data_IF_999135778436
#
_entry.id   IF_999135778436
#
_cell.length_a   1.000
_cell.length_b   1.000
_cell.length_c   1.000
_cell.angle_alpha   90.00
_cell.angle_beta   90.00
_cell.angle_gamma   90.00
#
_symmetry.space_group_name_H-M   'P 1'
#
loop_
_entity.id
_entity.type
_entity.pdbx_description
1 polymer ?
#
# COMPACT_ATOMS: atom_id res chain seq x y z
N UNK A 1 16.95 -13.26 6.52
CA UNK A 1 16.94 -11.84 6.68
C UNK A 1 15.87 -11.38 7.01
N UNK A 2 14.83 -11.36 6.09
CA UNK A 2 13.57 -11.02 6.12
C UNK A 2 12.79 -11.68 7.55
N UNK A 3 12.63 -12.78 7.74
CA UNK A 3 12.06 -12.90 9.18
C UNK A 3 12.70 -12.75 9.94
N UNK A 4 13.76 -12.17 10.57
CA UNK A 4 14.14 -11.84 11.58
C UNK A 4 13.92 -10.16 11.72
N UNK A 5 13.61 -9.22 10.80
CA UNK A 5 13.09 -7.90 10.72
C UNK A 5 11.20 -8.25 11.21
N UNK A 6 10.67 -8.95 10.64
CA UNK A 6 9.34 -9.37 10.78
C UNK A 6 9.11 -10.02 12.33
N UNK A 7 10.28 -10.46 12.93
CA UNK A 7 10.36 -11.15 14.31
C UNK A 7 10.79 -9.17 15.45
N UNK A 8 11.28 -8.57 14.73
CA UNK A 8 11.40 -7.55 15.67
C UNK A 8 10.52 -6.38 15.64
N UNK A 9 9.67 -6.49 14.55
CA UNK A 9 8.27 -5.03 14.61
C UNK A 9 7.33 -5.88 15.37
N UNK A 10 7.11 -7.29 15.73
CA UNK A 10 6.31 -7.79 16.07
C UNK A 10 6.44 -7.45 18.06
N UNK A 11 7.76 -7.42 17.95
CA UNK A 11 8.16 -7.48 19.56
C UNK A 11 7.99 -6.25 19.90
N UNK A 12 8.45 -5.29 19.08
CA UNK A 12 8.47 -3.84 19.36
C UNK A 12 7.20 -3.39 19.72
N UNK A 13 6.18 -3.48 18.88
CA UNK A 13 4.37 -3.30 18.72
C UNK A 13 4.06 -4.09 20.24
N UNK A 14 4.35 -5.37 20.61
CA UNK A 14 3.94 -5.97 21.96
C UNK A 14 4.86 -5.28 23.02
N UNK A 15 5.95 -4.80 22.92
CA UNK A 15 6.48 -3.52 23.82
C UNK A 15 6.08 -2.36 24.17
N UNK A 16 5.56 -1.94 23.13
CA UNK A 16 4.54 -0.53 23.11
C UNK A 16 3.10 -0.78 24.04
N UNK A 17 2.50 -2.34 23.17
CA UNK A 17 1.20 -2.16 23.86
C UNK A 17 1.34 -2.80 25.55
N UNK A 18 2.27 -3.72 25.83
CA UNK A 18 2.70 -3.39 27.19
C UNK A 18 2.70 -2.93 28.00
N UNK A 19 3.50 -1.71 27.72
CA UNK A 19 3.80 -0.45 28.56
C UNK A 19 2.45 0.78 28.96
N UNK A 20 2.10 0.50 28.03
CA UNK A 20 0.53 1.07 27.81
C UNK A 20 -0.38 0.69 28.81
N UNK A 21 -0.24 -0.64 28.59
CA UNK A 21 -1.54 -1.28 29.36
C UNK A 21 -0.51 -1.32 30.74
N UNK A 22 0.31 -1.28 31.44
CA UNK A 22 1.39 -1.18 32.47
C UNK A 22 0.78 0.17 32.99
N UNK A 23 0.97 1.62 32.49
CA UNK A 23 0.78 2.49 32.16
C UNK A 23 -0.76 3.21 32.96
N UNK A 24 -1.77 2.35 32.26
CA UNK A 24 -3.08 2.53 32.61
C UNK A 24 -3.83 1.73 33.76
N UNK A 25 -3.20 -0.03 34.01
CA UNK A 25 -3.33 0.01 35.65
C UNK A 25 -2.62 0.83 36.50
N UNK A 26 -1.44 1.41 36.65
CA UNK A 26 -1.13 2.53 37.43
C UNK A 26 -2.18 3.93 37.38
N UNK A 27 -2.25 4.52 36.62
CA UNK A 27 -3.47 5.57 36.15
C UNK A 27 -4.16 5.17 37.36
N UNK A 28 -5.24 4.03 36.88
CA UNK A 28 -5.92 3.42 37.55
C UNK A 28 -6.10 2.74 39.04
N UNK A 29 -5.07 2.66 39.85
CA UNK A 29 -4.34 2.81 40.67
C UNK A 29 -4.47 3.73 41.68
N UNK A 30 -4.07 5.20 41.25
CA UNK A 30 -3.70 6.58 41.91
C UNK A 30 -5.24 6.93 42.00
N UNK A 31 -6.25 6.49 40.96
CA UNK A 31 -7.45 6.89 41.09
C UNK A 31 -8.47 6.52 42.34
N UNK A 32 -8.07 5.21 42.57
CA UNK A 32 -8.63 4.41 43.82
C UNK A 32 -8.16 4.78 44.89
N UNK A 33 -7.40 5.15 45.31
CA UNK A 33 -6.74 5.84 46.08
C UNK A 33 -7.01 7.13 46.98
N UNK A 34 -7.96 8.22 46.42
CA UNK A 34 -8.06 9.38 46.59
C UNK A 34 -9.93 9.58 46.37
N UNK A 35 -10.09 8.28 46.91
CA UNK A 35 -11.72 8.99 47.69
C UNK A 35 -11.55 8.29 49.08
N UNK A 36 -11.10 9.65 49.90
CA UNK A 36 -12.01 9.29 51.43
C UNK A 36 -11.14 11.35 51.97
N UNK A 37 -11.79 11.89 51.67
CA UNK A 37 -11.93 13.14 53.02
C UNK A 37 -12.78 14.31 52.54
N UNK A 38 -14.05 14.26 53.35
CA UNK A 38 -14.72 14.89 53.66
C UNK A 38 -15.03 16.84 54.06
N UNK A 39 -16.11 17.36 53.34
CA UNK A 39 -16.18 18.71 53.52
C UNK A 39 -15.46 19.31 54.59
N UNK A 40 -15.45 20.65 54.39
CA UNK A 40 -15.68 21.68 55.47
C UNK A 40 -15.13 23.00 55.03
N UNK A 41 -16.47 23.52 54.82
CA UNK A 41 -16.76 25.60 54.90
C UNK A 41 -15.35 26.06 54.21
N UNK A 42 -15.22 26.90 54.00
CA UNK A 42 -15.27 28.77 53.60
C UNK A 42 -15.07 29.08 52.84
N UNK A 43 -16.32 30.00 52.15
CA UNK A 43 -16.49 30.92 51.51
C UNK A 43 -15.68 32.35 50.60
N UNK A 44 -15.01 32.47 51.63
CA UNK A 44 -14.44 34.21 51.84
C UNK A 44 -13.08 34.01 51.42
N UNK A 45 -12.46 33.44 51.24
CA UNK A 45 -11.04 33.27 50.55
C UNK A 45 -10.46 32.53 49.24
N UNK A 46 -11.73 32.27 48.82
CA UNK A 46 -11.75 31.63 47.14
C UNK A 46 -11.70 32.77 46.02
N UNK A 47 -11.98 33.76 46.30
CA UNK A 47 -11.87 34.77 45.23
C UNK A 47 -10.47 35.20 44.94
N UNK A 48 -9.87 35.76 45.93
CA UNK A 48 -8.25 36.06 46.22
C UNK A 48 -6.98 34.89 46.08
N UNK A 49 -7.16 34.10 46.61
CA UNK A 49 -6.71 32.42 45.78
C UNK A 49 -6.58 32.47 44.50
N UNK A 50 -8.52 32.35 44.01
CA UNK A 50 -7.87 32.10 42.34
C UNK A 50 -7.93 33.33 41.67
N UNK A 51 -7.58 34.33 41.77
CA UNK A 51 -7.17 35.30 40.96
C UNK A 51 -5.23 34.97 40.91
N UNK A 52 -5.04 34.84 41.99
CA UNK A 52 -3.86 34.93 42.32
C UNK A 52 -3.12 33.19 41.68
N UNK A 53 -3.57 32.18 41.89
CA UNK A 53 -4.16 30.66 40.51
C UNK A 53 -3.73 31.15 39.38
N UNK A 54 -4.70 31.90 38.97
CA UNK A 54 -4.98 32.46 37.52
C UNK A 54 -4.11 33.17 36.67
N UNK A 55 -3.29 34.12 37.72
CA UNK A 55 -2.32 34.88 37.09
C UNK A 55 -1.03 33.83 37.50
N UNK A 56 -0.83 33.18 38.02
CA UNK A 56 0.45 32.46 38.24
C UNK A 56 0.67 31.31 36.74
N UNK A 57 -0.37 30.80 36.94
CA UNK A 57 -0.48 29.22 35.54
C UNK A 57 -0.66 29.82 34.15
N UNK A 58 -1.34 31.19 34.65
CA UNK A 58 -2.00 31.60 32.74
C UNK A 58 -1.10 31.68 31.61
N UNK A 59 0.13 31.93 31.96
CA UNK A 59 1.20 32.24 31.17
C UNK A 59 1.40 30.69 30.20
N UNK A 60 1.17 29.87 31.22
CA UNK A 60 1.14 28.11 31.07
C UNK A 60 0.22 27.59 29.76
N UNK A 61 -0.86 28.03 30.20
CA UNK A 61 -1.64 27.55 29.35
C UNK A 61 -2.22 28.38 28.46
N UNK A 62 -1.32 29.53 28.06
CA UNK A 62 -1.54 30.51 26.85
C UNK A 62 -0.35 29.65 26.02
N UNK A 63 0.69 29.26 26.51
CA UNK A 63 1.75 28.34 25.53
C UNK A 63 1.09 27.65 25.22
N UNK A 64 0.25 26.97 26.10
CA UNK A 64 -0.33 25.32 25.37
C UNK A 64 -1.15 25.72 24.54
N UNK A 65 -1.96 26.64 24.61
CA UNK A 65 -3.16 27.13 23.69
C UNK A 65 -2.45 27.43 22.38
N UNK A 66 -1.29 28.30 22.49
CA UNK A 66 -0.49 28.51 21.34
C UNK A 66 -0.35 27.61 20.85
N UNK A 67 0.70 26.16 21.21
CA UNK A 67 0.92 25.44 20.51
C UNK A 67 -0.23 24.80 19.80
N UNK A 68 -1.55 24.63 20.54
CA UNK A 68 -2.55 23.65 19.73
C UNK A 68 -2.73 24.74 18.51
N UNK A 69 -3.01 25.61 18.88
CA UNK A 69 -3.26 26.48 17.61
C UNK A 69 -2.97 26.82 16.64
N UNK A 70 -1.45 26.81 16.34
CA UNK A 70 -0.52 26.40 15.66
C UNK A 70 -0.59 24.83 14.60
N UNK A 71 -1.33 24.55 15.43
CA UNK A 71 -1.21 23.33 13.99
C UNK A 71 -2.55 23.37 12.80
N UNK A 72 -3.03 25.39 12.59
CA UNK A 72 -3.76 25.48 11.81
C UNK A 72 -2.43 25.66 10.27
N UNK A 73 -1.46 25.46 10.17
CA UNK A 73 0.26 25.16 9.69
C UNK A 73 0.28 24.42 8.66
N UNK A 74 -0.52 23.13 9.36
CA UNK A 74 -0.38 21.56 8.78
C UNK A 74 -1.86 21.58 7.94
N UNK A 75 -2.59 22.91 7.77
CA UNK A 75 -4.43 22.41 7.35
C UNK A 75 -3.99 22.57 5.60
N UNK A 76 -4.63 21.98 4.59
CA UNK A 76 -4.64 22.31 3.70
C UNK A 76 -5.92 21.64 2.65
N UNK A 77 -6.77 22.81 3.27
CA UNK A 77 -8.43 22.95 2.94
C UNK A 77 -8.97 21.78 3.80
N UNK A 78 -9.00 20.52 2.83
CA UNK A 78 -10.20 19.20 3.42
C UNK A 78 -9.04 18.44 3.61
N UNK A 79 -7.46 18.28 3.76
CA UNK A 79 -6.29 17.31 4.17
C UNK A 79 -5.68 18.34 4.62
N UNK A 80 -4.00 17.56 4.73
CA UNK A 80 -3.29 17.92 5.38
C UNK A 80 -1.96 18.07 4.79
N UNK A 81 -0.86 18.82 4.63
CA UNK A 81 0.32 18.68 4.13
C UNK A 81 1.14 18.58 4.66
N UNK A 82 1.97 16.70 4.42
CA UNK A 82 2.17 15.48 5.36
C UNK A 82 3.20 16.31 5.62
N UNK A 83 4.41 16.93 4.65
CA UNK A 83 5.84 17.44 4.46
C UNK A 83 5.33 18.77 5.82
N UNK A 84 4.36 19.53 5.97
CA UNK A 84 4.47 20.34 7.03
C UNK A 84 4.23 19.99 8.16
N UNK A 85 3.17 19.39 8.27
CA UNK A 85 2.52 19.00 9.44
C UNK A 85 3.73 17.82 10.30
N UNK A 86 4.78 17.01 9.40
CA UNK A 86 5.61 16.88 10.11
C UNK A 86 6.89 17.26 10.87
N UNK A 87 7.12 18.68 10.42
CA UNK A 87 7.81 19.72 10.47
C UNK A 87 7.51 20.16 11.82
N UNK A 88 6.07 20.56 11.41
CA UNK A 88 5.54 21.29 12.45
C UNK A 88 4.82 20.46 13.90
N UNK A 89 4.35 19.59 14.02
CA UNK A 89 4.77 18.69 15.09
C UNK A 89 5.55 18.25 15.55
N UNK A 90 6.94 18.16 15.40
CA UNK A 90 8.14 17.79 15.68
C UNK A 90 8.81 19.04 16.41
N UNK A 91 8.18 20.57 16.06
CA UNK A 91 8.33 21.51 16.50
C UNK A 91 7.71 21.80 18.17
N UNK A 92 6.53 21.39 17.75
CA UNK A 92 5.32 21.47 18.47
C UNK A 92 5.71 20.81 19.96
N UNK A 93 6.02 19.24 19.28
CA UNK A 93 7.04 18.63 20.55
C UNK A 93 7.99 18.97 21.09
N UNK A 94 8.64 19.45 20.75
CA UNK A 94 9.89 20.22 21.41
C UNK A 94 9.63 21.59 22.27
N UNK A 95 8.38 22.18 21.91
CA UNK A 95 8.32 23.27 23.03
C UNK A 95 7.00 22.48 23.82
N UNK A 96 6.17 21.59 23.70
CA UNK A 96 5.38 20.54 24.74
C UNK A 96 6.72 20.39 26.13
N UNK A 97 7.87 19.73 25.51
CA UNK A 97 8.71 19.66 26.37
C UNK A 97 9.15 20.42 27.17
N UNK A 98 9.67 21.34 26.42
CA UNK A 98 9.88 22.80 27.54
C UNK A 98 9.22 23.18 28.18
N UNK A 99 7.73 23.83 27.59
CA UNK A 99 7.14 23.72 28.64
C UNK A 99 6.81 23.10 29.69
N UNK A 100 7.08 21.66 29.76
CA UNK A 100 6.83 20.44 31.25
C UNK A 100 8.10 20.69 31.97
N UNK A 101 9.25 21.23 31.26
CA UNK A 101 10.09 21.33 32.38
C UNK A 101 10.24 22.40 33.03
N UNK A 102 9.53 23.83 32.10
CA UNK A 102 9.39 24.95 33.59
C UNK A 102 7.98 25.09 34.32
N UNK A 103 6.90 24.62 33.65
CA UNK A 103 5.91 23.66 34.96
C UNK A 103 6.67 23.30 35.76
N UNK A 104 7.23 22.14 35.80
CA UNK A 104 7.86 21.25 36.70
C UNK A 104 8.91 22.13 37.83
N UNK A 105 9.68 22.94 37.13
CA UNK A 105 10.43 23.74 37.75
C UNK A 105 9.97 25.19 38.77
N UNK A 106 8.37 25.06 38.67
CA UNK A 106 7.97 26.45 39.14
C UNK A 106 7.85 25.79 40.63
N UNK A 107 9.12 25.95 41.82
CA UNK A 107 8.64 26.03 42.97
C UNK A 107 7.65 26.42 43.35
N UNK A 108 6.68 25.72 44.25
CA UNK A 108 5.55 26.30 44.75
C UNK A 108 6.46 27.52 46.21
N UNK A 109 6.26 28.10 45.74
CA UNK A 109 6.61 29.14 46.53
C UNK A 109 5.97 29.66 47.81
N UNK A 110 4.20 29.20 47.68
CA UNK A 110 3.10 28.93 48.68
C UNK A 110 2.74 27.78 48.61
N UNK A 111 2.00 27.01 49.77
CA UNK A 111 1.65 25.71 50.13
C UNK A 111 0.11 26.25 49.08
N UNK A 112 -0.49 26.55 48.39
CA UNK A 112 -1.63 26.85 48.39
C UNK A 112 -2.04 26.10 46.89
N UNK A 113 -1.43 25.89 46.12
CA UNK A 113 -1.85 24.73 45.09
C UNK A 113 -1.14 23.90 44.59
N UNK A 114 -0.97 22.70 45.30
CA UNK A 114 -0.04 21.68 45.12
C UNK A 114 -0.15 20.80 44.14
N UNK A 115 -1.52 21.02 44.00
CA UNK A 115 -2.53 20.08 42.58
C UNK A 115 -2.86 20.39 41.46
N UNK A 116 -2.33 22.09 41.12
CA UNK A 116 -2.18 22.50 39.56
C UNK A 116 -1.07 21.93 39.11
N UNK A 117 -0.27 22.11 39.28
CA UNK A 117 0.77 21.57 38.87
C UNK A 117 0.47 19.99 38.22
N UNK A 118 0.56 19.26 38.78
CA UNK A 118 0.19 17.72 38.03
C UNK A 118 -1.05 17.98 36.77
N UNK A 119 -1.86 18.61 37.45
CA UNK A 119 -2.61 18.81 36.52
C UNK A 119 -2.24 19.67 34.44
N UNK A 120 -1.72 20.68 34.84
CA UNK A 120 -1.31 21.02 33.48
C UNK A 120 -0.34 20.15 33.00
N UNK A 121 0.72 19.37 34.07
CA UNK A 121 1.52 17.88 33.65
C UNK A 121 0.84 17.40 32.30
N UNK A 122 -0.16 17.00 33.13
CA UNK A 122 -1.01 15.91 32.35
C UNK A 122 -2.01 16.37 31.31
N UNK A 123 -1.89 17.59 30.66
CA UNK A 123 -2.63 18.37 30.08
C UNK A 123 -1.56 18.72 28.86
N UNK A 124 -0.44 18.77 29.38
CA UNK A 124 1.30 18.87 28.01
C UNK A 124 1.50 17.34 27.82
N UNK A 125 1.50 16.45 29.14
CA UNK A 125 1.64 14.65 28.54
C UNK A 125 0.80 14.03 27.20
N UNK A 126 -0.30 14.46 27.39
CA UNK A 126 -1.80 13.51 26.63
C UNK A 126 -1.81 14.51 25.56
N UNK A 127 -1.23 16.12 25.53
CA UNK A 127 -0.95 16.45 23.73
C UNK A 127 0.50 16.25 23.41
N UNK A 128 1.26 15.93 23.61
CA UNK A 128 2.81 14.92 23.85
C UNK A 128 2.49 13.78 23.19
N UNK A 129 1.21 12.93 23.64
CA UNK A 129 1.16 11.45 23.41
C UNK A 129 0.44 11.93 21.80
N UNK A 130 -0.60 12.64 21.99
CA UNK A 130 -1.06 12.62 20.74
C UNK A 130 -0.43 13.15 19.34
N UNK A 131 0.32 14.04 19.86
CA UNK A 131 1.26 14.84 18.38
C UNK A 131 2.56 13.58 18.43
N UNK A 132 3.09 13.00 19.23
CA UNK A 132 3.72 11.74 19.04
C UNK A 132 3.50 10.83 18.04
N UNK A 133 2.08 10.50 18.60
CA UNK A 133 1.44 9.53 17.96
C UNK A 133 1.06 9.61 16.33
N UNK A 134 0.78 11.41 16.28
CA UNK A 134 0.50 11.92 14.68
C UNK A 134 1.82 11.69 14.06
N UNK A 135 3.19 12.06 14.38
CA UNK A 135 4.49 12.58 13.87
C UNK A 135 5.17 10.34 13.61
N UNK A 136 4.97 9.42 14.49
CA UNK A 136 5.09 8.03 14.32
C UNK A 136 4.38 7.37 13.30
N UNK A 137 3.26 7.82 13.21
CA UNK A 137 1.80 7.29 11.97
C UNK A 137 2.78 7.78 10.48
N UNK A 138 3.37 9.69 10.60
CA UNK A 138 3.52 9.91 9.34
C UNK A 138 4.78 9.43 8.88
N UNK A 139 5.65 9.19 9.58
CA UNK A 139 6.68 8.26 9.27
C UNK A 139 6.82 6.79 8.72
N UNK A 140 5.96 6.10 9.76
CA UNK A 140 5.23 4.73 9.13
C UNK A 140 4.40 4.39 8.57
N UNK A 141 4.27 4.84 7.12
CA UNK A 141 2.75 4.74 6.29
C UNK A 141 2.50 3.57 5.46
N UNK A 142 3.94 2.39 6.10
CA UNK A 142 3.49 1.15 4.99
C UNK A 142 2.55 0.19 6.14
N UNK A 143 1.82 -0.41 5.17
CA UNK A 143 0.75 -1.55 6.21
C UNK A 143 0.29 -1.79 7.82
N UNK A 144 -0.12 0.14 8.02
CA UNK A 144 -0.94 0.43 8.90
C UNK A 144 -2.63 0.78 8.53
N UNK A 145 -3.02 -0.16 9.51
CA UNK A 145 -4.40 -0.14 9.58
C UNK A 145 -5.15 1.08 9.71
N UNK A 146 -5.38 2.01 9.21
CA UNK A 146 -6.10 3.03 9.01
C UNK A 146 -7.47 3.13 10.34
N UNK A 147 -8.17 1.92 10.09
CA UNK A 147 -9.12 1.63 11.42
C UNK A 147 -8.72 1.61 12.76
N UNK A 148 -7.70 1.10 13.20
CA UNK A 148 -6.56 1.43 14.23
C UNK A 148 -6.15 2.32 14.38
N UNK A 149 -5.59 2.97 13.70
CA UNK A 149 -5.00 4.28 13.58
C UNK A 149 -5.79 5.91 14.64
N UNK A 150 -7.53 5.37 13.54
CA UNK A 150 -8.40 6.61 13.91
C UNK A 150 -8.89 5.98 15.23
N UNK A 151 -9.02 5.17 15.33
CA UNK A 151 -9.49 4.70 17.23
C UNK A 151 -7.95 4.90 18.46
N UNK A 152 -6.92 5.02 17.54
CA UNK A 152 -6.31 5.39 18.75
C UNK A 152 -6.06 7.33 18.76
N UNK A 153 -6.26 7.89 17.83
CA UNK A 153 -6.27 9.27 17.48
C UNK A 153 -7.41 9.68 18.33
N UNK A 154 -8.43 9.30 18.27
CA UNK A 154 -9.77 9.36 19.13
C UNK A 154 -9.71 9.27 20.65
N UNK A 155 -9.05 8.41 20.71
CA UNK A 155 -8.83 7.72 22.18
C UNK A 155 -8.14 8.73 22.44
N UNK A 156 -6.71 9.32 21.91
CA UNK A 156 -5.77 10.10 22.54
C UNK A 156 -6.16 11.96 22.48
N UNK A 157 -7.15 12.15 21.34
CA UNK A 157 -8.13 13.17 21.65
C UNK A 157 -9.33 13.61 22.86
N UNK A 158 -9.74 12.53 23.42
CA UNK A 158 -10.30 12.56 24.14
C UNK A 158 -9.44 12.68 25.55
N UNK A 159 -8.26 12.19 25.77
CA UNK A 159 -7.75 11.84 26.69
C UNK A 159 -6.98 13.50 26.92
N UNK A 160 -7.02 14.15 26.07
CA UNK A 160 -6.70 15.65 25.62
C UNK A 160 -7.81 16.67 26.09
N UNK A 161 -9.09 16.21 25.47
CA UNK A 161 -10.34 17.14 26.28
C UNK A 161 -10.48 16.88 27.76
N UNK A 162 -10.45 15.69 27.92
CA UNK A 162 -10.54 15.44 29.43
C UNK A 162 -9.99 15.96 30.64
N UNK A 163 -8.35 16.19 30.14
CA UNK A 163 -7.32 16.81 31.02
C UNK A 163 -7.39 18.10 31.28
N UNK A 164 -8.25 18.93 30.01
CA UNK A 164 -8.39 20.34 29.93
C UNK A 164 -9.66 21.04 30.23
N UNK A 165 -10.58 20.06 30.37
CA UNK A 165 -12.14 20.00 31.62
C UNK A 165 -11.54 20.19 32.29
N UNK A 166 -10.74 19.38 33.00
CA UNK A 166 -10.71 19.38 34.55
C UNK A 166 -9.64 20.63 34.55
N UNK A 167 -8.78 21.46 34.05
CA UNK A 167 -8.32 22.50 34.57
C UNK A 167 -9.29 24.04 34.36
N UNK A 168 -10.56 23.44 32.88
CA UNK A 168 -11.59 24.46 33.14
C UNK A 168 -12.30 24.82 34.78
N UNK A 169 -12.02 23.50 35.30
CA UNK A 169 -12.76 23.87 36.22
C UNK A 169 -12.55 24.86 37.58
N UNK A 170 -11.16 25.26 37.17
CA UNK A 170 -10.20 26.10 38.14
C UNK A 170 -10.71 27.49 37.71
N UNK A 171 -11.29 27.39 36.50
CA UNK A 171 -11.59 28.84 35.75
C UNK A 171 -10.12 29.23 34.66
N UNK A 172 -9.19 28.40 34.36
CA UNK A 172 -9.15 28.54 32.93
C UNK A 172 -9.77 27.90 31.40
N UNK A 173 -9.37 28.87 30.46
CA UNK A 173 -9.98 28.49 29.01
C UNK A 173 -9.11 27.75 28.28
N UNK A 174 -9.06 26.64 28.51
CA UNK A 174 -8.36 25.35 27.92
C UNK A 174 -8.85 24.54 27.05
N UNK A 175 -8.96 24.10 25.91
CA UNK A 175 -9.51 23.39 25.03
C UNK A 175 -8.83 22.94 24.04
N UNK A 176 -9.34 21.72 23.13
CA UNK A 176 -8.60 21.36 21.78
C UNK A 176 -8.85 22.55 21.03
N UNK A 177 -7.77 23.32 20.41
CA UNK A 177 -8.64 24.05 19.41
C UNK A 177 -8.86 23.84 18.19
N UNK A 178 -10.06 24.35 17.41
CA UNK A 178 -10.84 24.42 16.30
C UNK A 178 -9.65 23.56 15.31
N UNK A 179 -8.36 24.48 15.42
CA UNK A 179 -7.47 24.13 14.17
C UNK A 179 -7.25 22.78 14.64
N UNK A 180 -6.88 22.13 16.23
CA UNK A 180 -6.13 21.04 16.12
C UNK A 180 -7.54 19.93 15.49
N UNK A 181 -8.73 20.23 16.00
CA UNK A 181 -9.86 19.07 15.57
C UNK A 181 -9.76 18.99 14.05
N UNK A 182 -9.81 20.41 13.32
CA UNK A 182 -9.56 20.40 11.95
C UNK A 182 -8.71 19.47 11.41
N UNK A 183 -7.12 19.87 12.13
CA UNK A 183 -5.84 19.26 11.77
C UNK A 183 -6.20 17.41 11.80
N UNK A 184 -6.84 16.90 12.66
CA UNK A 184 -7.11 15.84 13.36
C UNK A 184 -7.79 15.06 12.38
N UNK A 185 -8.99 15.66 12.04
CA UNK A 185 -9.68 15.54 11.45
C UNK A 185 -9.54 15.07 9.69
N UNK A 186 -8.92 16.52 9.34
CA UNK A 186 -8.30 16.07 7.78
C UNK A 186 -6.72 15.32 7.77
N UNK A 187 -6.11 14.56 8.95
CA UNK A 187 -5.35 13.70 9.28
C UNK A 187 -5.70 12.15 8.92
N UNK A 188 -6.78 12.25 9.37
CA UNK A 188 -7.61 11.02 9.03
C UNK A 188 -7.97 10.37 7.82
N UNK A 189 -8.73 11.67 7.48
CA UNK A 189 -9.21 11.21 5.86
C UNK A 189 -8.20 11.58 5.11
N UNK A 190 -6.46 11.94 5.17
CA UNK A 190 -5.54 11.85 4.67
C UNK A 190 -4.93 10.30 4.76
N UNK A 191 -4.85 9.57 5.64
CA UNK A 191 -4.39 8.11 6.10
C UNK A 191 -5.45 7.45 4.97
N UNK A 192 -6.86 7.98 5.66
CA UNK A 192 -7.77 7.17 3.86
C UNK A 192 -7.49 6.95 2.81
N UNK A 193 -7.43 8.29 2.80
CA UNK A 193 -6.61 7.92 0.88
C UNK A 193 -5.48 7.34 0.53
N UNK A 194 -4.64 7.84 1.87
CA UNK A 194 -3.01 6.82 1.21
C UNK A 194 -3.36 5.41 1.38
N UNK A 195 -4.61 4.75 1.79
CA UNK A 195 -4.64 3.27 2.53
C UNK A 195 -5.60 3.12 0.78
N UNK A 196 -6.23 3.65 0.50
CA UNK A 196 -7.02 3.58 -0.80
C UNK A 196 -6.04 3.64 -2.21
N UNK A 197 -4.63 4.53 -2.06
CA UNK A 197 -3.98 4.26 -2.83
C UNK A 197 -3.26 2.98 -3.28
N UNK A 198 -2.73 3.12 -1.84
CA UNK A 198 -2.00 1.69 -2.03
C UNK A 198 -2.68 0.75 -2.07
N UNK A 199 -3.88 0.25 -1.67
CA UNK A 199 -4.72 -0.83 -2.24
C UNK A 199 -4.31 -1.31 -3.30
N UNK A 200 -5.21 0.05 -4.16
CA UNK A 200 -5.23 0.11 -5.78
C UNK A 200 -4.05 -0.21 -6.09
N UNK A 201 -2.87 0.82 -6.49
CA UNK A 201 -0.97 0.19 -6.10
C UNK A 201 -0.94 -1.55 -6.36
N UNK A 202 -1.48 -2.42 -5.34
CA UNK A 202 -1.49 -3.48 -4.99
C UNK A 202 -2.01 -4.45 -6.00
N UNK A 203 -3.39 -3.86 -5.26
CA UNK A 203 -4.19 -4.54 -6.86
C UNK A 203 -3.90 -4.40 -8.68
N UNK A 204 -3.26 -3.70 -8.99
CA UNK A 204 -2.76 -3.20 -10.34
C UNK A 204 -1.45 -4.02 -10.57
N UNK A 205 -0.36 -4.00 -9.45
CA UNK A 205 0.77 -4.82 -9.35
C UNK A 205 0.64 -6.39 -9.36
N UNK A 206 -0.44 -6.59 -8.49
CA UNK A 206 -0.90 -7.98 -8.60
C UNK A 206 -1.60 -8.62 -10.23
N UNK A 207 -2.06 -7.74 -11.05
CA UNK A 207 -3.07 -8.06 -12.00
C UNK A 207 -1.78 -7.82 -12.99
N UNK A 208 -1.07 -7.38 -13.16
CA UNK A 208 0.36 -7.09 -14.06
C UNK A 208 0.88 -8.50 -14.37
N UNK A 209 1.39 -8.58 -12.57
CA UNK A 209 2.20 -10.00 -12.25
C UNK A 209 1.95 -11.30 -12.67
N UNK A 210 0.27 -11.14 -12.64
CA UNK A 210 -0.64 -12.91 -13.26
C UNK A 210 -0.55 -12.56 -14.41
N UNK A 211 -1.29 -11.22 -15.08
CA UNK A 211 -0.74 -11.28 -16.99
C UNK A 211 0.71 -11.54 -17.56
N UNK A 212 1.32 -10.91 -17.03
CA UNK A 212 2.77 -11.74 -17.49
C UNK A 212 3.03 -12.90 -17.06
N UNK A 213 2.69 -13.76 -15.78
CA UNK A 213 2.68 -15.15 -16.36
C UNK A 213 2.16 -15.53 -16.95
N UNK A 214 0.99 -15.69 -17.61
CA UNK A 214 -0.15 -15.82 -18.34
C UNK A 214 0.60 -15.63 -19.42
N UNK A 215 1.35 -15.03 -20.22
CA UNK A 215 1.63 -14.61 -21.32
C UNK A 215 2.62 -15.97 -21.52
N UNK A 216 3.77 -15.66 -20.33
CA UNK A 216 5.18 -16.64 -20.37
C UNK A 216 4.94 -17.55 -20.78
N UNK A 217 3.65 -18.62 -19.93
CA UNK A 217 2.84 -20.15 -20.12
C UNK A 217 2.18 -20.00 -21.71
N UNK A 218 1.55 -19.36 -22.05
CA UNK A 218 1.03 -18.90 -23.21
C UNK A 218 2.22 -19.39 -24.40
N UNK A 219 3.41 -18.23 -24.16
CA UNK A 219 4.55 -18.32 -24.72
C UNK A 219 5.11 -19.72 -25.34
N UNK A 220 5.01 -19.99 -23.85
CA UNK A 220 6.06 -21.81 -24.09
C UNK A 220 5.20 -22.65 -24.35
N UNK A 221 3.53 -23.21 -23.92
CA UNK A 221 3.31 -23.43 -25.07
C UNK A 221 3.23 -23.52 -25.99
N UNK A 222 2.96 -22.32 -27.03
CA UNK A 222 3.18 -22.44 -28.04
C UNK A 222 4.55 -22.43 -28.73
N UNK A 223 5.91 -22.48 -27.73
CA UNK A 223 7.01 -23.04 -28.52
C UNK A 223 7.53 -24.71 -28.37
N UNK A 224 6.81 -25.27 -27.27
CA UNK A 224 6.23 -26.60 -26.96
C UNK A 224 6.17 -27.36 -28.29
N UNK A 225 4.97 -26.75 -29.13
CA UNK A 225 4.32 -26.72 -30.45
C UNK A 225 5.28 -26.40 -31.75
N UNK A 226 6.11 -25.57 -31.60
CA UNK A 226 6.82 -24.93 -32.55
C UNK A 226 7.49 -25.93 -33.39
N UNK A 227 7.28 -26.64 -33.83
CA UNK A 227 8.46 -27.54 -34.97
C UNK A 227 9.00 -27.19 -36.03
N UNK A 228 10.11 -27.55 -36.08
CA UNK A 228 10.24 -27.34 -37.73
C UNK A 228 10.24 -28.70 -38.77
N UNK A 229 8.85 -28.65 -39.45
CA UNK A 229 8.79 -29.83 -40.33
C UNK A 229 9.15 -30.43 -41.45
N UNK A 230 10.24 -29.49 -41.89
CA UNK A 230 10.76 -29.85 -42.90
C UNK A 230 11.69 -31.01 -43.02
N UNK A 231 12.38 -30.95 -41.96
CA UNK A 231 13.56 -32.48 -41.83
C UNK A 231 12.28 -34.15 -41.74
N UNK A 232 11.67 -34.61 -41.17
CA UNK A 232 10.08 -34.93 -41.15
C UNK A 232 9.34 -35.21 -42.63
N UNK A 233 9.27 -34.34 -43.07
CA UNK A 233 8.57 -34.25 -44.87
C UNK A 233 9.90 -35.03 -45.79
N UNK A 234 11.28 -34.27 -45.36
CA UNK A 234 12.35 -34.67 -46.15
C UNK A 234 12.25 -36.05 -45.91
N UNK A 235 12.19 -37.05 -44.78
CA UNK A 235 12.18 -38.27 -44.36
C UNK A 235 11.25 -38.76 -44.78
N UNK A 236 10.10 -38.52 -44.73
CA UNK A 236 8.88 -39.00 -45.43
C UNK A 236 9.03 -39.59 -46.55
N UNK A 237 9.41 -38.70 -47.73
CA UNK A 237 9.82 -38.42 -48.97
C UNK A 237 10.62 -39.62 -49.47
N UNK A 238 11.78 -39.59 -48.53
CA UNK A 238 12.88 -40.43 -48.64
C UNK A 238 12.41 -42.03 -48.36
N UNK A 239 11.75 -42.46 -47.35
CA UNK A 239 11.35 -43.23 -47.12
C UNK A 239 9.91 -44.18 -48.06
N UNK A 240 9.48 -43.43 -48.75
CA UNK A 240 8.31 -43.41 -49.60
C UNK A 240 6.87 -43.54 -48.56
N UNK A 241 7.02 -42.82 -47.54
CA UNK A 241 5.92 -43.06 -46.70
C UNK A 241 4.89 -42.16 -47.19
N UNK A 242 3.63 -42.30 -46.29
CA UNK A 242 2.50 -41.37 -46.59
C UNK A 242 2.85 -39.90 -46.11
N UNK A 243 2.22 -39.01 -46.38
CA UNK A 243 2.38 -37.74 -46.27
C UNK A 243 1.17 -37.52 -45.23
N UNK A 244 -0.04 -38.46 -45.05
CA UNK A 244 -0.89 -38.63 -44.04
C UNK A 244 -0.85 -37.75 -42.77
N UNK A 245 0.66 -38.89 -42.50
CA UNK A 245 1.65 -38.51 -40.50
C UNK A 245 1.48 -37.35 -40.59
N UNK A 246 1.92 -36.33 -41.58
CA UNK A 246 2.24 -34.66 -41.06
C UNK A 246 0.84 -33.68 -41.54
N UNK A 247 -0.39 -34.44 -42.44
CA UNK A 247 -1.61 -34.03 -42.15
C UNK A 247 -2.54 -34.07 -40.57
N UNK A 248 -2.14 -35.13 -39.79
CA UNK A 248 -2.66 -35.68 -38.44
C UNK A 248 -1.72 -34.68 -37.36
N UNK A 249 -0.45 -34.58 -37.40
CA UNK A 249 0.46 -33.54 -36.81
C UNK A 249 0.08 -32.31 -36.97
N UNK A 250 -0.05 -31.37 -38.46
CA UNK A 250 -0.93 -30.19 -38.63
C UNK A 250 -2.01 -29.93 -37.80
N UNK A 251 -3.08 -30.74 -38.20
CA UNK A 251 -4.40 -30.99 -37.42
C UNK A 251 -4.18 -31.15 -35.53
N UNK A 252 -3.07 -32.05 -35.10
CA UNK A 252 -3.16 -31.94 -33.80
C UNK A 252 -2.67 -30.68 -33.54
N UNK A 253 -1.61 -30.09 -33.99
CA UNK A 253 -0.96 -27.98 -33.64
C UNK A 253 -1.72 -27.47 -33.87
N UNK A 254 -3.06 -27.09 -34.98
CA UNK A 254 -3.87 -26.36 -34.64
C UNK A 254 -4.93 -26.23 -33.60
N UNK A 255 -5.06 -27.68 -32.94
CA UNK A 255 -6.25 -28.20 -31.97
C UNK A 255 -5.67 -27.18 -30.83
N UNK A 256 -4.22 -27.27 -30.33
CA UNK A 256 -3.55 -27.12 -29.31
C UNK A 256 -3.58 -25.66 -29.42
N UNK A 257 -2.96 -25.34 -30.74
CA UNK A 257 -3.02 -24.01 -30.61
C UNK A 257 -4.12 -22.99 -30.37
N UNK A 258 -5.35 -23.52 -30.65
CA UNK A 258 -6.24 -22.95 -30.15
C UNK A 258 -6.80 -23.32 -28.81
N UNK A 259 -6.52 -24.09 -28.00
CA UNK A 259 -6.65 -24.48 -26.79
C UNK A 259 -5.67 -23.34 -26.12
N UNK A 260 -4.42 -22.59 -26.45
CA UNK A 260 -3.22 -21.55 -25.95
C UNK A 260 -4.20 -20.78 -26.29
N UNK A 261 -4.75 -20.34 -27.61
CA UNK A 261 -5.88 -18.99 -27.74
C UNK A 261 -6.82 -18.68 -26.90
N UNK A 262 -7.51 -19.58 -26.86
CA UNK A 262 -8.88 -20.12 -25.88
C UNK A 262 -8.44 -19.15 -24.42
N UNK A 263 -7.77 -19.76 -23.77
CA UNK A 263 -6.65 -19.72 -22.36
C UNK A 263 -6.40 -18.59 -22.32
N UNK A 264 -5.62 -17.67 -23.28
CA UNK A 264 -5.33 -16.65 -23.33
C UNK A 264 -6.20 -15.80 -23.45
N UNK A 265 -7.16 -15.64 -24.25
CA UNK A 265 -8.12 -14.58 -24.78
C UNK A 265 -8.97 -14.32 -23.06
N UNK A 266 -8.82 -15.24 -22.17
CA UNK A 266 -10.25 -15.26 -21.13
C UNK A 266 -9.82 -14.38 -20.27
N UNK A 267 -8.75 -13.28 -20.44
CA UNK A 267 -7.93 -12.39 -19.56
C UNK A 267 -8.18 -10.74 -19.91
N UNK A 268 -8.36 -10.41 -18.84
CA UNK A 268 -8.34 -9.10 -19.00
C UNK A 268 -7.02 -8.15 -19.17
N UNK A 269 -6.86 -7.11 -20.20
CA UNK A 269 -5.53 -6.64 -20.17
C UNK A 269 -4.92 -5.88 -19.44
N UNK A 270 -4.05 -5.60 -18.84
CA UNK A 270 -4.15 -4.76 -17.63
C UNK A 270 -3.38 -3.53 -18.76
N UNK A 271 -3.33 -2.51 -17.51
CA UNK A 271 -2.86 -0.84 -18.26
C UNK A 271 -1.16 -1.56 -18.17
N UNK A 272 -0.51 -1.29 -19.39
CA UNK A 272 1.04 -1.70 -20.35
C UNK A 272 0.98 -2.50 -20.66
N UNK A 273 0.15 -3.59 -20.75
CA UNK A 273 0.16 -4.79 -21.29
C UNK A 273 -0.31 -5.07 -22.50
N UNK A 274 -0.97 -3.90 -23.23
CA UNK A 274 -1.05 -3.95 -24.44
C UNK A 274 -0.35 -4.68 -25.49
N UNK A 275 0.69 -4.07 -25.57
CA UNK A 275 1.82 -4.40 -26.74
C UNK A 275 2.80 -6.05 -26.68
N UNK A 276 2.12 -6.34 -25.07
CA UNK A 276 2.75 -7.74 -25.35
C UNK A 276 1.40 -8.74 -25.62
N UNK A 277 0.81 -8.17 -25.42
CA UNK A 277 -1.04 -9.03 -26.14
C UNK A 277 -0.98 -8.91 -27.46
N UNK A 278 -0.47 -7.84 -28.44
CA UNK A 278 -0.95 -7.54 -29.78
C UNK A 278 0.64 -8.46 -30.15
N UNK A 279 1.93 -8.83 -29.75
CA UNK A 279 2.76 -9.33 -29.55
C UNK A 279 2.48 -10.60 -29.94
N UNK A 280 1.99 -11.11 -28.84
CA UNK A 280 1.76 -12.63 -28.38
C UNK A 280 0.69 -13.25 -29.64
N UNK A 281 -0.98 -12.24 -29.73
CA UNK A 281 -1.43 -12.31 -30.90
C UNK A 281 -1.27 -12.19 -32.50
N UNK A 282 -0.41 -11.68 -32.75
CA UNK A 282 0.51 -11.27 -34.05
C UNK A 282 1.21 -12.46 -33.92
N UNK A 283 2.11 -13.40 -32.98
CA UNK A 283 2.63 -14.51 -33.31
C UNK A 283 1.57 -16.10 -33.58
N UNK A 284 0.51 -15.72 -32.80
CA UNK A 284 -0.35 -16.94 -33.11
C UNK A 284 -0.69 -16.98 -34.12
N UNK A 285 -1.33 -15.55 -34.97
CA UNK A 285 -1.26 -15.28 -36.24
C UNK A 285 -0.36 -15.93 -37.58
N UNK A 286 0.84 -16.21 -36.95
CA UNK A 286 2.00 -16.27 -38.18
C UNK A 286 2.05 -17.84 -37.68
N UNK A 287 1.84 -18.47 -36.79
CA UNK A 287 1.54 -19.92 -36.50
C UNK A 287 0.73 -20.10 -37.46
N UNK A 288 -0.73 -19.39 -37.09
CA UNK A 288 -1.32 -20.20 -37.89
C UNK A 288 -1.34 -20.46 -39.19
N UNK A 289 -0.86 -19.32 -39.84
CA UNK A 289 -0.68 -18.87 -41.18
C UNK A 289 0.52 -20.39 -41.87
N UNK A 290 1.39 -20.30 -40.79
CA UNK A 290 2.27 -21.38 -41.24
C UNK A 290 1.84 -22.53 -41.37
N UNK A 291 1.00 -23.37 -40.23
CA UNK A 291 0.37 -24.56 -40.41
C UNK A 291 -0.47 -24.74 -41.55
N UNK A 292 -1.22 -23.46 -41.97
CA UNK A 292 -2.08 -23.71 -43.15
C UNK A 292 -1.20 -23.27 -44.53
N UNK A 293 -0.16 -23.05 -44.42
CA UNK A 293 0.53 -23.02 -45.76
C UNK A 293 1.07 -24.21 -45.72
N UNK A 294 1.81 -25.14 -44.59
CA UNK A 294 1.94 -26.31 -44.95
C UNK A 294 1.26 -27.37 -45.09
N UNK A 295 -0.21 -27.30 -44.67
CA UNK A 295 -1.05 -28.26 -44.84
C UNK A 295 -1.45 -28.08 -46.79
N UNK A 296 -1.13 -26.64 -46.94
CA UNK A 296 -1.58 -26.61 -48.41
C UNK A 296 -0.55 -27.09 -49.22
N UNK A 297 0.57 -27.22 -48.74
CA UNK A 297 1.78 -27.51 -49.51
C UNK A 297 1.18 -29.23 -49.70
N UNK A 298 1.41 -30.06 -48.71
CA UNK A 298 0.95 -31.13 -48.68
C UNK A 298 -0.41 -31.72 -49.02
N UNK A 299 -1.39 -30.98 -49.33
CA UNK A 299 -2.15 -31.28 -50.00
C UNK A 299 -1.91 -31.17 -51.86
N UNK A 300 -1.22 -30.04 -52.54
CA UNK A 300 -0.61 -30.42 -53.34
C UNK A 300 0.14 -30.81 -53.65
N UNK A 301 0.90 -31.41 -53.02
CA UNK A 301 2.06 -32.83 -53.06
C UNK A 301 1.10 -34.02 -53.36
N UNK A 302 0.22 -34.69 -52.30
CA UNK A 302 -0.33 -35.15 -52.70
C UNK A 302 -1.13 -35.83 -53.91
N UNK A 303 -2.23 -34.36 -54.47
CA UNK A 303 -2.65 -34.55 -54.69
C UNK A 303 -2.00 -34.64 -56.94
N UNK A 304 -0.80 -34.36 -56.48
CA UNK A 304 0.06 -34.48 -57.48
C UNK A 304 0.37 -35.86 -58.05
N UNK A 305 0.13 -36.21 -59.39
CA UNK A 305 0.28 -37.59 -60.24
C UNK A 305 1.80 -37.94 -60.27
N UNK A 306 2.76 -37.04 -60.59
CA UNK A 306 4.24 -37.03 -60.29
C UNK A 306 4.67 -35.96 -59.63
N UNK A 307 5.54 -36.48 -58.24
CA UNK A 307 6.39 -35.43 -57.66
C UNK A 307 7.10 -34.71 -58.77
N UNK A 308 8.06 -35.96 -59.67
CA UNK A 308 9.02 -34.73 -60.53
C UNK A 308 8.81 -34.07 -61.69
N UNK A 309 7.41 -34.37 -62.06
CA UNK A 309 6.70 -33.24 -63.34
C UNK A 309 6.39 -31.64 -62.16
N UNK A 310 5.51 -32.10 -61.03
CA UNK A 310 5.36 -30.91 -60.27
C UNK A 310 6.52 -30.43 -59.55
N UNK A 311 7.90 -30.68 -59.22
CA UNK A 311 8.27 -30.22 -58.36
C UNK A 311 8.87 -29.10 -58.00
N UNK A 312 8.74 -28.10 -58.77
CA UNK A 312 8.94 -26.52 -59.07
C UNK A 312 7.99 -25.72 -58.31
N UNK A 313 6.25 -26.28 -58.56
CA UNK A 313 5.68 -25.93 -57.86
C UNK A 313 5.19 -26.16 -56.62
N UNK A 314 5.75 -27.67 -55.97
CA UNK A 314 5.56 -28.47 -54.39
C UNK A 314 7.02 -27.59 -54.00
N UNK A 315 8.09 -27.25 -54.09
CA UNK A 315 9.34 -26.63 -53.18
C UNK A 315 8.93 -25.47 -53.13
N UNK A 316 8.33 -24.45 -54.57
CA UNK A 316 7.94 -23.53 -54.22
C UNK A 316 6.90 -23.51 -53.25
N UNK A 317 5.80 -23.92 -52.69
CA UNK A 317 4.60 -24.23 -51.76
C UNK A 317 4.96 -24.24 -50.03
N UNK A 318 5.86 -25.18 -50.26
CA UNK A 318 7.23 -25.66 -49.07
C UNK A 318 7.92 -24.68 -48.69
N UNK A 319 9.08 -23.79 -49.45
CA UNK A 319 9.48 -23.01 -49.30
C UNK A 319 8.88 -21.64 -48.95
N UNK A 320 7.55 -21.37 -49.52
CA UNK A 320 6.32 -20.70 -48.76
C UNK A 320 6.30 -20.64 -47.07
N UNK A 321 5.96 -22.14 -47.19
CA UNK A 321 5.58 -22.57 -45.59
C UNK A 321 6.51 -22.25 -44.93
N UNK A 322 7.90 -22.82 -45.03
CA UNK A 322 9.16 -22.54 -44.38
C UNK A 322 9.36 -21.23 -43.82
N UNK A 323 9.54 -20.28 -44.59
CA UNK A 323 9.36 -18.48 -44.94
C UNK A 323 8.62 -18.28 -43.44
N UNK A 324 6.98 -19.05 -43.52
CA UNK A 324 6.35 -18.42 -42.55
C UNK A 324 7.17 -18.93 -40.80
N UNK A 325 7.50 -20.14 -41.31
CA UNK A 325 8.20 -20.64 -39.85
C UNK A 325 9.08 -19.70 -39.12
N UNK A 326 10.05 -19.09 -39.83
CA UNK A 326 10.76 -18.30 -39.78
C UNK A 326 10.74 -17.20 -39.06
N UNK A 327 9.52 -16.61 -39.70
CA UNK A 327 8.41 -15.33 -39.42
C UNK A 327 7.84 -15.52 -37.61
N UNK A 328 6.88 -16.80 -37.66
CA UNK A 328 6.79 -17.24 -36.56
C UNK A 328 7.72 -17.08 -35.20
N UNK A 329 9.05 -18.07 -35.49
CA UNK A 329 10.34 -18.52 -34.29
C UNK A 329 10.50 -16.53 -34.12
N UNK A 330 10.97 -15.88 -34.90
CA UNK A 330 11.91 -14.41 -34.58
C UNK A 330 10.21 -13.44 -33.70
N UNK A 331 9.39 -13.92 -34.45
CA UNK A 331 7.99 -13.24 -33.42
C UNK A 331 8.33 -13.76 -32.14
N UNK A 332 8.47 -15.14 -32.15
CA UNK A 332 8.29 -15.65 -30.59
C UNK A 332 9.64 -15.45 -29.75
N UNK A 333 10.57 -15.15 -30.53
CA UNK A 333 11.83 -14.99 -29.79
C UNK A 333 11.81 -13.73 -29.39
N UNK A 334 11.56 -12.50 -30.32
CA UNK A 334 11.32 -11.09 -29.78
C UNK A 334 10.41 -10.97 -28.76
N UNK A 335 9.30 -11.65 -28.49
CA UNK A 335 8.05 -11.68 -27.23
C UNK A 335 9.10 -11.72 -26.11
N UNK A 336 9.81 -13.46 -26.35
CA UNK A 336 10.07 -13.76 -25.17
C UNK A 336 11.28 -12.77 -24.01
N UNK A 337 11.85 -11.98 -25.62
CA UNK A 337 13.58 -11.58 -24.96
C UNK A 337 12.55 -10.07 -24.45
N UNK A 338 11.42 -9.36 -24.55
CA UNK A 338 10.70 -8.20 -23.94
C UNK A 338 10.36 -8.91 -22.50
N UNK A 339 9.85 -9.40 -22.72
CA UNK A 339 9.03 -10.24 -21.15
C UNK A 339 10.09 -10.07 -20.00
#
# INVERSE_FOLDING_TARGET
MENLKKSLSKNRILIITLSICVFFTLCIFFISLKEDTTNSSNNYTNGIVKDFILKEYEPYINELSEINTSMKKCINGVTINSKSASIILNDNLNKLKNLKQKVSSVVVANNNTPEMIPKIILCIENTEYLYSYCVDVLSYTSNLSVAEITSQILLLKENCKKSYEDISNYGFELYLSEESETFLDNFIGYLGTLEKITKEDAIKTTQYNSYIEKLIKSSNELSDILDDLEPAINLIRKENRSLDVILSDIKEKETILQTIKDDFYYSSIPEGCISYYNCLNNTFTLYSTYLNSLKIAVIYEKSSTNYEDNKNNIDKNYNNAYSKYDDVKTSLESLLYSL
#
